data_IF_166947755479
#
_entry.id   IF_166947755479
#
_cell.length_a   1.000
_cell.length_b   1.000
_cell.length_c   1.000
_cell.angle_alpha   90.00
_cell.angle_beta   90.00
_cell.angle_gamma   90.00
#
_symmetry.space_group_name_H-M   'P 1'
#
loop_
_entity.id
_entity.type
_entity.pdbx_description
1 polymer ?
#
# COMPACT_ATOMS: atom_id res chain seq x y z
N UNK A 1 -19.43 33.55 44.90
CA UNK A 1 -19.36 32.79 46.22
C UNK A 1 -19.55 31.13 46.16
N UNK A 2 -18.23 30.71 45.85
CA UNK A 2 -16.94 30.06 46.06
C UNK A 2 -16.16 29.36 45.38
N UNK A 3 -14.85 29.30 44.78
CA UNK A 3 -14.17 28.77 44.13
C UNK A 3 -13.34 27.42 45.25
N UNK A 4 -12.99 26.59 44.58
CA UNK A 4 -12.48 25.49 45.77
C UNK A 4 -11.02 25.05 44.72
N UNK A 5 -10.19 25.79 44.39
CA UNK A 5 -8.92 25.18 44.02
C UNK A 5 -8.67 24.15 44.75
N UNK A 6 -7.85 23.08 44.39
CA UNK A 6 -6.88 21.91 44.62
C UNK A 6 -5.16 21.77 44.39
N UNK A 7 -4.90 21.66 45.17
CA UNK A 7 -3.02 21.95 44.53
C UNK A 7 -2.49 21.13 44.14
N UNK A 8 -2.13 21.52 42.87
CA UNK A 8 -0.44 20.21 42.94
C UNK A 8 0.74 20.05 43.53
N UNK A 9 1.19 19.26 43.76
CA UNK A 9 1.43 18.68 45.16
C UNK A 9 3.09 17.48 44.27
N UNK A 10 4.13 17.79 43.80
CA UNK A 10 5.57 17.68 43.74
C UNK A 10 5.66 16.37 43.65
N UNK A 11 6.95 16.20 42.79
CA UNK A 11 7.72 15.19 42.06
C UNK A 11 9.05 15.21 43.53
N UNK A 12 9.24 14.56 44.03
CA UNK A 12 10.53 14.07 44.23
C UNK A 12 10.95 12.33 45.09
N UNK A 13 11.95 11.92 44.57
CA UNK A 13 12.61 10.72 45.12
C UNK A 13 12.02 9.27 44.54
N UNK A 14 12.52 8.72 44.41
CA UNK A 14 13.69 7.23 45.26
C UNK A 14 14.81 7.17 44.26
N UNK A 15 15.89 7.13 45.38
CA UNK A 15 17.18 7.07 44.41
C UNK A 15 17.87 5.49 45.73
N UNK A 16 18.28 4.76 45.19
CA UNK A 16 19.37 4.20 45.97
C UNK A 16 18.77 2.85 46.73
N UNK A 17 19.06 1.42 46.54
CA UNK A 17 20.33 0.75 46.88
C UNK A 17 20.09 -0.73 45.88
N UNK A 18 21.19 -1.25 45.75
CA UNK A 18 22.38 -1.61 45.74
C UNK A 18 22.43 -2.84 46.50
N UNK A 19 22.66 -3.96 45.39
CA UNK A 19 23.77 -5.45 46.09
C UNK A 19 23.86 -6.06 45.16
N UNK A 20 25.37 -6.46 44.94
CA UNK A 20 26.48 -7.07 44.34
C UNK A 20 26.15 -8.17 44.33
N UNK A 21 26.98 -9.10 43.42
CA UNK A 21 27.86 -10.15 43.02
C UNK A 21 27.25 -11.21 41.67
N UNK A 22 28.20 -11.06 40.78
CA UNK A 22 29.25 -11.98 40.58
C UNK A 22 30.20 -11.86 39.34
N UNK A 23 31.50 -11.69 39.64
CA UNK A 23 32.33 -11.77 38.92
C UNK A 23 32.52 -12.59 37.54
N UNK A 24 32.77 -11.60 36.21
CA UNK A 24 33.63 -12.13 35.38
C UNK A 24 34.73 -11.68 34.90
N UNK A 25 35.38 -12.91 34.50
CA UNK A 25 37.18 -12.68 34.66
C UNK A 25 37.22 -10.85 33.24
N UNK A 26 39.07 -10.34 33.52
CA UNK A 26 38.90 -9.40 32.54
C UNK A 26 39.21 -9.79 31.28
N UNK A 27 38.75 -8.80 30.34
CA UNK A 27 38.70 -9.13 29.07
C UNK A 27 40.19 -8.00 28.73
N UNK A 28 41.15 -9.06 28.24
CA UNK A 28 42.47 -8.39 28.34
C UNK A 28 42.27 -7.28 26.98
N UNK A 29 42.99 -6.34 27.37
CA UNK A 29 43.57 -4.83 26.21
C UNK A 29 44.34 -5.77 25.67
N UNK A 30 43.66 -5.88 24.36
CA UNK A 30 44.14 -6.02 23.34
C UNK A 30 44.58 -4.98 22.54
N UNK A 31 45.60 -4.15 22.59
CA UNK A 31 45.90 -2.99 21.58
C UNK A 31 45.69 -3.17 20.03
N UNK A 32 44.03 -2.80 19.81
CA UNK A 32 43.85 -2.86 18.27
C UNK A 32 44.38 -1.26 18.01
N UNK A 33 45.43 -1.42 17.44
CA UNK A 33 46.21 -0.16 16.69
C UNK A 33 45.84 -0.42 15.33
N UNK A 34 44.21 -0.12 15.23
CA UNK A 34 43.84 -0.45 13.90
C UNK A 34 43.70 1.08 13.35
N UNK A 35 44.45 1.95 13.38
CA UNK A 35 44.42 2.81 12.15
C UNK A 35 43.20 3.92 11.94
N UNK A 36 42.73 4.56 12.55
CA UNK A 36 42.25 6.39 12.46
C UNK A 36 42.61 6.94 10.78
N UNK A 37 42.92 6.28 10.15
CA UNK A 37 42.70 6.08 8.49
C UNK A 37 41.44 6.82 8.62
N UNK A 38 41.39 8.01 8.15
CA UNK A 38 40.51 9.43 7.77
C UNK A 38 39.32 8.88 7.14
N UNK A 39 38.30 8.81 7.45
CA UNK A 39 37.14 8.66 6.63
C UNK A 39 36.90 9.64 5.86
N UNK A 40 37.11 9.21 4.22
CA UNK A 40 36.44 10.31 3.40
C UNK A 40 35.55 11.31 3.51
N UNK A 41 35.16 12.51 3.71
CA UNK A 41 34.10 12.88 3.42
C UNK A 41 33.64 13.68 2.03
N UNK A 42 32.39 13.54 2.01
CA UNK A 42 32.10 14.38 0.52
C UNK A 42 31.07 15.37 1.23
N UNK A 43 31.31 16.54 0.19
CA UNK A 43 30.86 18.38 0.74
C UNK A 43 29.67 18.10 -0.26
N UNK A 44 28.90 18.04 0.50
CA UNK A 44 26.73 18.39 -0.47
C UNK A 44 26.55 19.86 -0.12
N UNK A 45 26.32 21.02 -0.25
CA UNK A 45 25.62 21.78 0.01
C UNK A 45 26.18 22.13 1.07
N UNK A 46 27.40 22.28 1.54
CA UNK A 46 28.11 22.86 3.05
C UNK A 46 27.65 21.96 3.89
N UNK A 47 27.36 20.67 3.77
CA UNK A 47 26.98 19.67 4.19
C UNK A 47 28.21 18.30 4.48
N UNK A 48 29.06 17.94 5.40
CA UNK A 48 29.90 17.29 5.41
C UNK A 48 28.95 15.72 5.66
N UNK A 49 29.01 14.29 4.59
CA UNK A 49 28.66 13.05 4.96
C UNK A 49 30.15 12.08 4.10
N UNK A 50 29.99 10.90 5.33
CA UNK A 50 30.70 10.13 5.08
C UNK A 50 30.78 9.65 3.78
N UNK A 51 31.59 9.35 2.61
CA UNK A 51 31.88 8.69 1.47
C UNK A 51 31.35 6.98 1.81
N UNK A 52 30.32 6.87 1.07
CA UNK A 52 29.91 5.76 1.46
C UNK A 52 29.81 5.12 -0.35
N UNK A 53 31.20 3.86 -0.59
CA UNK A 53 30.94 3.48 -1.97
C UNK A 53 29.82 2.52 -2.32
N UNK A 54 28.95 1.87 -1.67
CA UNK A 54 27.40 1.72 -1.63
C UNK A 54 27.12 2.30 -2.28
N UNK A 55 26.72 3.96 -1.91
CA UNK A 55 25.75 4.90 -2.65
C UNK A 55 25.74 5.20 -4.07
N UNK A 56 27.73 5.19 -4.23
CA UNK A 56 28.25 5.30 -5.74
C UNK A 56 27.62 4.24 -6.39
N UNK A 57 27.82 2.77 -5.88
CA UNK A 57 27.68 2.09 -6.88
C UNK A 57 25.95 2.06 -7.04
N UNK A 58 25.40 2.22 -6.58
CA UNK A 58 23.75 2.02 -6.28
C UNK A 58 22.76 3.64 -7.56
N UNK A 59 24.07 4.42 -7.39
CA UNK A 59 23.72 5.69 -7.99
C UNK A 59 24.50 5.50 -9.66
N UNK A 60 25.10 4.70 -10.00
CA UNK A 60 26.10 4.62 -10.95
C UNK A 60 25.31 3.51 -11.84
N UNK A 61 24.24 2.00 -11.33
CA UNK A 61 23.64 1.22 -11.63
C UNK A 61 22.08 1.90 -12.14
N UNK A 62 21.34 3.01 -10.98
CA UNK A 62 20.36 3.72 -11.30
C UNK A 62 21.06 4.65 -12.55
N UNK A 63 22.15 5.27 -13.09
CA UNK A 63 22.40 5.82 -14.41
C UNK A 63 22.60 4.40 -15.83
N UNK A 64 22.32 4.08 -15.65
CA UNK A 64 22.42 2.29 -16.41
C UNK A 64 24.00 1.92 -16.80
N UNK A 65 24.67 1.99 -15.47
CA UNK A 65 25.53 0.88 -15.47
C UNK A 65 25.13 -0.74 -15.17
N UNK A 66 26.09 -1.60 -15.82
CA UNK A 66 26.10 -2.49 -15.02
C UNK A 66 26.75 -2.92 -13.36
N UNK A 67 26.06 -3.96 -12.43
CA UNK A 67 26.56 -3.63 -11.76
C UNK A 67 28.31 -3.94 -11.67
N UNK A 68 28.71 -5.01 -12.05
CA UNK A 68 30.21 -4.97 -12.45
C UNK A 68 30.61 -3.49 -12.40
N UNK A 69 30.53 -2.83 -13.97
CA UNK A 69 31.00 -1.57 -14.06
C UNK A 69 31.22 -0.37 -13.57
N UNK A 70 29.96 -0.44 -12.65
CA UNK A 70 29.39 0.54 -11.65
C UNK A 70 30.40 0.22 -9.91
N UNK A 71 30.77 -0.95 -9.64
CA UNK A 71 31.82 -1.79 -8.74
C UNK A 71 32.80 -1.21 -9.12
N UNK A 72 33.34 -1.61 -10.49
CA UNK A 72 34.50 -1.42 -10.82
C UNK A 72 35.27 0.61 -11.08
N UNK A 73 33.65 1.06 -11.26
CA UNK A 73 34.55 2.32 -11.42
C UNK A 73 34.49 2.98 -10.01
N UNK A 74 33.54 2.70 -8.97
CA UNK A 74 33.36 2.89 -7.61
C UNK A 74 35.15 2.37 -6.55
N UNK A 75 34.93 1.08 -7.12
CA UNK A 75 36.86 1.24 -6.38
C UNK A 75 38.01 2.20 -7.15
N UNK A 76 37.64 2.05 -8.55
CA UNK A 76 38.66 3.19 -8.80
C UNK A 76 38.39 4.21 -8.35
N UNK A 77 37.59 5.25 -8.56
CA UNK A 77 37.27 6.25 -7.35
C UNK A 77 37.80 6.43 -5.47
N UNK A 78 37.67 5.28 -5.36
CA UNK A 78 37.80 4.92 -4.09
C UNK A 78 38.99 5.29 -3.51
N UNK A 79 39.92 4.35 -4.48
CA UNK A 79 41.74 4.46 -4.71
C UNK A 79 42.17 5.20 -5.00
N UNK A 80 41.64 6.53 -5.57
CA UNK A 80 41.87 8.23 -5.73
C UNK A 80 41.27 9.26 -4.56
N UNK A 81 40.21 8.38 -4.26
CA UNK A 81 39.28 9.45 -2.94
C UNK A 81 39.91 9.10 -0.93
N UNK A 82 40.38 7.54 -0.62
CA UNK A 82 41.05 7.17 0.17
C UNK A 82 41.81 7.52 1.26
N UNK A 83 42.66 8.46 1.01
CA UNK A 83 43.84 9.55 1.23
C UNK A 83 43.25 10.08 1.52
N UNK A 84 41.98 11.47 1.11
CA UNK A 84 41.97 12.46 1.40
C UNK A 84 41.06 12.71 2.28
N UNK A 85 40.93 13.60 3.17
CA UNK A 85 39.97 14.10 4.07
C UNK A 85 38.49 14.42 3.74
N UNK A 86 38.27 15.23 2.40
CA UNK A 86 37.28 16.17 2.12
C UNK A 86 37.57 15.91 0.08
N UNK A 87 35.97 15.71 -0.17
CA UNK A 87 36.19 15.52 -1.49
C UNK A 87 34.66 16.09 -1.67
N UNK A 88 34.78 17.02 -2.81
CA UNK A 88 33.68 18.14 -3.07
C UNK A 88 32.96 17.00 -4.41
N UNK A 89 31.22 17.54 -4.29
CA UNK A 89 30.65 16.59 -5.05
C UNK A 89 30.83 16.98 -6.39
N UNK A 90 31.40 18.48 -6.94
CA UNK A 90 32.07 18.54 -8.23
C UNK A 90 33.42 17.49 -8.22
N UNK A 91 34.45 17.45 -7.55
CA UNK A 91 35.67 16.67 -7.82
C UNK A 91 35.41 14.61 -7.96
N UNK A 92 34.23 14.29 -7.06
CA UNK A 92 33.81 13.27 -7.69
C UNK A 92 33.32 12.49 -8.43
N UNK A 93 32.46 14.18 -9.45
CA UNK A 93 31.95 13.73 -10.51
C UNK A 93 32.71 13.66 -11.71
N UNK A 94 33.94 14.37 -11.82
CA UNK A 94 34.73 14.49 -12.17
C UNK A 94 35.74 13.52 -12.68
N UNK A 95 35.85 12.24 -10.94
CA UNK A 95 36.77 11.10 -11.19
C UNK A 95 35.77 9.81 -11.64
N UNK A 96 34.47 10.44 -11.43
CA UNK A 96 33.40 9.30 -12.29
C UNK A 96 33.17 9.39 -13.69
N UNK A 97 33.57 10.27 -13.92
CA UNK A 97 33.52 11.01 -15.87
C UNK A 97 34.67 10.49 -16.19
N UNK A 98 36.02 10.32 -15.67
CA UNK A 98 37.00 9.79 -15.91
C UNK A 98 37.33 8.32 -16.07
N UNK A 99 36.89 7.93 -14.92
CA UNK A 99 36.91 6.26 -14.46
C UNK A 99 35.91 5.62 -15.55
N UNK A 100 34.78 6.37 -15.86
CA UNK A 100 33.72 5.43 -16.59
C UNK A 100 34.39 5.40 -18.02
N UNK A 101 35.73 6.33 -18.11
CA UNK A 101 35.74 6.03 -19.96
C UNK A 101 36.90 5.17 -20.12
N UNK A 102 37.94 4.62 -19.10
CA UNK A 102 38.30 3.49 -19.02
C UNK A 102 38.19 2.31 -18.91
N UNK A 103 37.19 2.33 -18.09
CA UNK A 103 36.62 0.67 -18.01
C UNK A 103 36.36 -0.14 -19.28
N UNK A 104 36.93 -1.56 -19.28
CA UNK A 104 37.07 -2.59 -20.68
C UNK A 104 35.71 -2.60 -21.18
N UNK A 105 34.59 -2.37 -20.95
CA UNK A 105 33.42 -2.33 -21.74
C UNK A 105 32.92 -1.16 -22.94
N UNK A 106 34.10 -0.52 -23.58
CA UNK A 106 33.96 0.61 -24.23
C UNK A 106 33.07 0.64 -25.40
N UNK A 107 32.23 1.38 -25.24
CA UNK A 107 31.80 2.76 -25.74
C UNK A 107 30.91 3.90 -24.94
N UNK A 108 31.55 4.07 -24.44
CA UNK A 108 31.00 5.23 -23.37
C UNK A 108 30.77 6.47 -24.10
N UNK A 109 31.45 7.29 -25.24
CA UNK A 109 31.67 8.57 -25.40
C UNK A 109 30.06 8.51 -26.29
N UNK A 110 29.41 7.56 -26.29
CA UNK A 110 28.04 7.85 -26.14
C UNK A 110 26.75 8.06 -25.44
N UNK A 111 27.44 7.54 -24.41
CA UNK A 111 26.53 7.64 -22.88
C UNK A 111 27.15 8.35 -21.54
N UNK A 112 26.93 9.62 -22.43
CA UNK A 112 27.51 11.07 -21.23
C UNK A 112 25.82 10.77 -20.44
N UNK A 113 25.93 10.25 -18.73
CA UNK A 113 24.85 10.18 -17.81
C UNK A 113 24.81 11.80 -17.67
N UNK A 114 23.93 12.82 -17.56
CA UNK A 114 23.76 13.94 -18.01
C UNK A 114 23.64 13.93 -16.10
N UNK A 115 24.43 13.88 -15.92
CA UNK A 115 24.43 14.17 -14.41
C UNK A 115 24.33 15.90 -13.80
N UNK A 116 22.77 16.10 -13.53
CA UNK A 116 22.60 17.40 -13.42
C UNK A 116 21.21 17.86 -13.67
N UNK A 117 20.59 17.53 -15.24
CA UNK A 117 19.85 18.00 -15.71
C UNK A 117 18.41 17.25 -15.15
N UNK A 118 17.92 17.17 -14.43
CA UNK A 118 16.25 16.57 -14.12
C UNK A 118 15.58 16.73 -15.26
N UNK A 119 14.64 15.78 -15.81
CA UNK A 119 14.31 15.22 -17.00
C UNK A 119 12.69 16.02 -16.66
N UNK A 120 12.16 16.75 -16.97
CA UNK A 120 11.03 17.66 -16.80
C UNK A 120 9.76 17.09 -18.00
N UNK A 121 9.03 16.46 -16.95
CA UNK A 121 7.51 16.34 -17.78
C UNK A 121 7.01 17.68 -18.22
N UNK A 122 6.83 17.81 -19.82
CA UNK A 122 6.04 18.83 -19.97
C UNK A 122 4.69 18.65 -20.46
N UNK A 123 3.42 19.51 -19.57
CA UNK A 123 1.74 19.20 -19.72
C UNK A 123 1.42 20.52 -19.82
N UNK A 124 -0.19 20.39 -20.54
CA UNK A 124 -0.83 21.93 -20.95
C UNK A 124 -0.82 22.74 -19.38
N UNK A 125 -0.86 22.34 -17.85
CA UNK A 125 -0.39 23.19 -16.67
C UNK A 125 0.33 23.33 -16.12
N UNK A 126 1.96 23.41 -16.92
CA UNK A 126 3.04 23.27 -16.22
C UNK A 126 4.12 22.37 -16.49
N UNK A 127 4.97 22.78 -15.86
CA UNK A 127 6.11 21.37 -15.74
C UNK A 127 6.56 20.48 -14.86
N UNK A 128 6.83 19.44 -14.62
CA UNK A 128 7.28 18.98 -13.55
C UNK A 128 8.54 18.05 -13.04
N UNK A 129 9.25 17.84 -12.37
CA UNK A 129 10.52 16.67 -12.59
C UNK A 129 9.77 15.50 -12.86
N UNK A 130 10.20 14.71 -13.99
CA UNK A 130 9.96 13.94 -14.27
C UNK A 130 10.12 12.43 -12.50
N UNK A 131 9.19 11.63 -12.20
CA UNK A 131 9.16 10.84 -11.48
C UNK A 131 8.67 9.44 -11.96
N UNK A 132 9.56 8.90 -11.43
CA UNK A 132 9.39 7.04 -11.75
C UNK A 132 8.04 6.70 -10.71
N UNK A 133 7.74 7.29 -9.82
CA UNK A 133 6.94 7.06 -8.54
C UNK A 133 5.35 7.05 -9.54
N UNK A 134 5.39 8.37 -10.05
CA UNK A 134 4.60 8.11 -11.13
C UNK A 134 3.69 7.73 -11.84
N UNK A 135 4.70 7.03 -12.64
CA UNK A 135 4.76 6.01 -13.59
C UNK A 135 4.46 4.68 -13.46
N UNK A 136 4.77 4.52 -12.29
CA UNK A 136 5.06 3.67 -11.68
C UNK A 136 3.19 3.04 -11.08
N UNK A 137 3.09 3.93 -9.93
CA UNK A 137 1.31 3.99 -9.82
C UNK A 137 0.53 3.65 -10.47
N UNK A 138 0.76 4.20 -12.13
CA UNK A 138 -0.26 4.05 -12.97
C UNK A 138 0.00 2.61 -13.30
N UNK A 139 1.04 1.96 -13.43
CA UNK A 139 1.22 0.77 -13.81
C UNK A 139 0.85 -0.12 -13.03
N UNK A 140 1.16 -0.41 -11.79
CA UNK A 140 0.19 -0.97 -10.41
C UNK A 140 -1.34 -0.68 -10.21
N UNK A 141 -1.92 0.68 -11.10
CA UNK A 141 -3.40 0.38 -10.87
C UNK A 141 -4.27 0.01 -12.11
N UNK A 142 -2.75 -0.23 -12.95
CA UNK A 142 -3.40 -1.27 -14.44
C UNK A 142 -3.11 -2.61 -14.45
N UNK A 143 -2.58 -3.29 -13.16
CA UNK A 143 -2.79 -4.41 -12.79
C UNK A 143 -1.51 -4.74 -12.85
N UNK A 144 -0.22 -4.21 -12.75
CA UNK A 144 1.01 -5.10 -12.87
C UNK A 144 1.29 -5.35 -11.92
N UNK A 145 2.15 -6.59 -11.81
CA UNK A 145 3.22 -6.67 -10.69
C UNK A 145 4.18 -5.62 -10.12
N UNK A 146 4.21 -5.45 -8.80
CA UNK A 146 5.27 -4.21 -8.47
C UNK A 146 6.46 -4.34 -9.25
N UNK A 147 7.17 -5.25 -9.19
CA UNK A 147 8.31 -5.74 -9.75
C UNK A 147 8.59 -5.55 -11.41
N UNK A 148 7.19 -6.18 -12.18
CA UNK A 148 7.37 -5.60 -13.65
C UNK A 148 7.07 -4.07 -13.27
N UNK A 149 5.90 -2.99 -13.12
CA UNK A 149 5.73 -2.03 -12.87
C UNK A 149 7.36 -1.26 -12.88
N UNK A 150 8.08 -1.85 -11.80
CA UNK A 150 9.52 -1.18 -11.58
C UNK A 150 10.33 -1.58 -12.84
N UNK A 151 10.63 -2.29 -13.32
CA UNK A 151 10.96 -2.72 -14.54
C UNK A 151 10.58 -2.29 -16.10
N UNK A 152 9.50 -1.97 -15.64
CA UNK A 152 8.88 -0.79 -16.92
C UNK A 152 9.43 -0.20 -17.06
N UNK A 153 9.26 0.97 -15.48
CA UNK A 153 9.65 2.38 -15.22
C UNK A 153 10.91 2.60 -15.81
N UNK A 154 12.00 2.13 -15.02
CA UNK A 154 13.38 1.56 -15.60
C UNK A 154 13.54 1.58 -17.18
N UNK A 155 12.75 1.35 -17.60
CA UNK A 155 13.23 0.75 -18.63
C UNK A 155 12.89 2.07 -19.46
N UNK A 156 11.81 2.92 -19.19
CA UNK A 156 11.31 4.29 -19.92
C UNK A 156 12.10 5.20 -19.53
N UNK A 157 12.74 5.32 -18.14
CA UNK A 157 13.49 6.21 -18.30
C UNK A 157 15.18 6.08 -18.78
N UNK A 158 15.22 5.01 -19.42
CA UNK A 158 16.88 4.84 -19.38
C UNK A 158 16.39 5.07 -21.09
N UNK A 159 15.45 5.20 -21.73
CA UNK A 159 15.18 5.15 -23.25
C UNK A 159 14.97 6.57 -23.03
N UNK A 160 14.34 7.46 -22.18
CA UNK A 160 14.32 8.83 -22.21
C UNK A 160 15.99 9.53 -22.34
N UNK A 161 16.14 8.74 -21.54
CA UNK A 161 18.15 9.54 -20.73
C UNK A 161 18.71 9.34 -21.87
N UNK A 162 18.31 7.70 -22.84
CA UNK A 162 19.34 7.78 -23.95
C UNK A 162 19.36 8.64 -24.90
N UNK A 163 17.80 8.94 -25.45
CA UNK A 163 17.56 10.40 -26.25
C UNK A 163 17.95 11.10 -26.10
N UNK A 164 18.54 11.53 -24.82
CA UNK A 164 19.16 13.25 -24.55
C UNK A 164 17.72 13.77 -24.20
N UNK A 165 16.52 13.30 -24.24
CA UNK A 165 15.42 14.35 -23.97
C UNK A 165 15.75 14.89 -22.76
N UNK A 166 16.02 16.21 -22.68
CA UNK A 166 15.71 16.71 -21.01
C UNK A 166 14.40 17.37 -20.74
N UNK A 167 13.03 17.67 -21.59
CA UNK A 167 11.53 17.67 -21.73
C UNK A 167 11.10 16.47 -22.33
N UNK A 168 10.20 15.42 -21.55
CA UNK A 168 9.53 14.89 -22.39
C UNK A 168 7.69 15.87 -22.17
N UNK A 169 6.85 15.04 -23.36
CA UNK A 169 5.38 15.35 -22.85
C UNK A 169 5.21 13.90 -22.16
N UNK A 170 4.00 13.85 -21.72
CA UNK A 170 3.29 13.22 -21.20
C UNK A 170 2.77 11.75 -22.10
N UNK A 171 2.65 12.75 -23.70
CA UNK A 171 2.20 11.63 -24.41
C UNK A 171 3.18 10.93 -24.95
N UNK A 172 4.57 11.60 -24.93
CA UNK A 172 5.39 10.47 -25.36
C UNK A 172 5.51 9.55 -24.12
N UNK A 173 5.67 10.21 -22.58
CA UNK A 173 6.04 8.81 -21.66
C UNK A 173 4.55 7.58 -21.99
N UNK A 174 3.81 7.81 -22.55
CA UNK A 174 2.30 6.93 -22.68
C UNK A 174 2.65 6.30 -23.93
N UNK A 175 3.52 6.69 -24.70
CA UNK A 175 3.49 6.01 -25.96
C UNK A 175 4.67 4.91 -25.00
N UNK A 176 6.16 5.09 -24.92
CA UNK A 176 6.75 4.56 -24.51
C UNK A 176 6.19 3.31 -23.31
N UNK A 177 5.36 3.91 -22.23
CA UNK A 177 4.97 3.06 -21.67
C UNK A 177 4.05 1.90 -22.13
N UNK A 178 3.05 2.15 -23.31
CA UNK A 178 2.15 1.47 -23.85
C UNK A 178 3.28 0.51 -24.88
N UNK A 179 4.30 1.01 -25.59
CA UNK A 179 4.82 0.34 -26.42
C UNK A 179 5.78 -1.04 -25.25
N UNK A 180 6.11 -0.33 -24.46
CA UNK A 180 6.99 -1.84 -23.13
C UNK A 180 5.82 -2.94 -23.05
N UNK A 181 4.84 -2.37 -22.28
CA UNK A 181 3.39 -3.18 -22.26
C UNK A 181 3.25 -4.20 -23.82
N UNK A 182 3.27 -3.60 -24.52
CA UNK A 182 2.39 -4.53 -25.54
C UNK A 182 3.53 -5.43 -26.09
N UNK A 183 4.94 -5.25 -26.31
CA UNK A 183 6.00 -6.16 -26.35
C UNK A 183 6.55 -6.88 -24.84
N UNK A 184 5.99 -6.71 -23.58
CA UNK A 184 6.14 -7.77 -23.08
C UNK A 184 5.03 -8.13 -22.32
N UNK A 185 3.90 -7.92 -22.21
CA UNK A 185 2.85 -8.09 -21.60
C UNK A 185 1.71 -8.64 -22.32
N UNK A 186 1.72 -8.19 -23.86
CA UNK A 186 0.49 -8.16 -24.63
C UNK A 186 -0.29 -6.91 -24.46
N UNK A 187 -1.72 -6.60 -25.51
CA UNK A 187 -2.53 -6.05 -25.81
C UNK A 187 -3.74 -5.95 -24.51
N UNK A 188 -3.40 -6.55 -23.49
CA UNK A 188 -4.66 -7.00 -22.62
C UNK A 188 -4.31 -6.12 -21.20
N UNK A 189 -2.17 -5.66 -21.15
CA UNK A 189 -1.91 -4.84 -20.46
C UNK A 189 -2.08 -3.22 -20.72
N UNK A 190 -1.76 -3.24 -22.22
CA UNK A 190 -2.32 -2.07 -22.65
C UNK A 190 -3.73 -1.14 -22.77
N UNK A 191 -4.38 -2.13 -23.16
CA UNK A 191 -5.87 -1.75 -22.60
C UNK A 191 -5.88 -1.48 -21.09
N UNK A 192 -5.33 -2.24 -19.93
CA UNK A 192 -5.92 -2.14 -18.46
C UNK A 192 -5.33 -0.40 -18.61
N UNK A 193 -3.84 -0.56 -18.69
CA UNK A 193 -3.33 0.95 -18.85
C UNK A 193 -4.38 1.71 -19.16
N UNK A 194 -4.24 1.87 -20.25
CA UNK A 194 -5.45 2.87 -20.96
C UNK A 194 -6.61 3.09 -20.29
N UNK A 195 -7.56 1.97 -19.53
CA UNK A 195 -8.58 2.48 -19.47
C UNK A 195 -8.43 3.11 -17.78
N UNK A 196 -7.59 2.55 -17.20
CA UNK A 196 -6.58 3.25 -15.75
C UNK A 196 -6.64 4.72 -15.76
N UNK A 197 -6.16 5.13 -17.03
CA UNK A 197 -5.56 6.46 -17.39
C UNK A 197 -6.97 7.64 -18.01
N UNK A 198 -7.96 6.77 -18.61
CA UNK A 198 -9.54 7.34 -18.88
C UNK A 198 -10.20 7.47 -17.52
N UNK A 199 -10.27 6.64 -17.15
CA UNK A 199 -10.71 6.91 -15.40
C UNK A 199 -10.10 7.91 -14.32
N UNK A 200 -8.78 8.07 -14.78
CA UNK A 200 -8.29 9.05 -13.88
C UNK A 200 -8.97 10.83 -14.46
N UNK A 201 -8.78 10.35 -15.55
CA UNK A 201 -9.06 11.79 -16.61
C UNK A 201 -9.91 12.42 -16.58
N UNK A 202 -11.24 11.01 -16.38
CA UNK A 202 -12.47 11.42 -16.72
C UNK A 202 -13.32 12.30 -15.07
N UNK A 203 -12.41 12.11 -13.57
CA UNK A 203 -12.65 12.71 -12.64
C UNK A 203 -14.41 13.50 -11.96
N UNK A 204 -14.89 12.50 -12.47
CA UNK A 204 -16.61 13.17 -12.29
C UNK A 204 -17.40 12.14 -11.55
N UNK A 205 -16.52 10.75 -11.26
CA UNK A 205 -17.17 9.47 -10.70
C UNK A 205 -16.20 9.28 -9.60
N UNK A 206 -16.50 9.17 -8.26
CA UNK A 206 -15.38 8.54 -7.76
C UNK A 206 -15.64 7.24 -7.58
N UNK A 207 -14.22 6.11 -6.89
CA UNK A 207 -14.02 5.00 -7.39
C UNK A 207 -14.56 4.63 -5.57
N UNK A 208 -15.81 3.69 -4.91
CA UNK A 208 -15.77 3.19 -3.99
C UNK A 208 -15.80 1.90 -4.30
N UNK A 209 -14.66 1.51 -2.94
CA UNK A 209 -14.41 -0.46 -3.45
C UNK A 209 -15.16 -0.81 -1.87
N UNK A 210 -15.74 -2.00 -1.91
CA UNK A 210 -16.47 -2.36 -0.74
C UNK A 210 -15.56 -3.74 -0.33
N UNK A 211 -15.01 -4.14 0.40
CA UNK A 211 -14.43 -5.36 1.18
C UNK A 211 -15.04 -5.88 2.31
N UNK A 212 -16.19 -6.65 1.71
CA UNK A 212 -16.72 -7.85 2.51
C UNK A 212 -15.62 -8.83 2.64
N UNK A 213 -16.03 -9.55 4.30
CA UNK A 213 -15.25 -10.54 4.55
C UNK A 213 -15.17 -10.95 6.03
N UNK A 214 -15.19 -12.34 6.70
CA UNK A 214 -14.87 -12.60 7.88
C UNK A 214 -14.29 -12.27 8.95
N UNK A 215 -13.94 -11.93 9.72
CA UNK A 215 -13.12 -11.30 10.64
C UNK A 215 -11.48 -12.85 10.74
N UNK A 216 -10.76 -11.64 10.31
CA UNK A 216 -9.36 -12.41 10.50
C UNK A 216 -9.25 -12.61 9.61
N UNK A 217 -9.72 -13.00 8.21
CA UNK A 217 -9.43 -13.76 6.90
C UNK A 217 -8.15 -12.42 6.04
N UNK A 218 -8.20 -11.42 6.77
CA UNK A 218 -6.78 -10.62 6.58
C UNK A 218 -7.59 -9.54 5.26
N UNK A 219 -8.48 -8.85 5.24
CA UNK A 219 -9.51 -8.10 4.55
C UNK A 219 -8.76 -6.47 4.50
N UNK A 220 -8.39 -6.24 5.70
CA UNK A 220 -7.94 -5.15 6.26
C UNK A 220 -6.86 -4.79 5.49
N UNK A 221 -5.57 -5.87 5.67
CA UNK A 221 -4.66 -5.60 4.86
C UNK A 221 -4.31 -5.34 3.20
N UNK A 222 -5.60 -6.23 3.00
CA UNK A 222 -6.40 -6.24 1.20
C UNK A 222 -6.32 -5.07 1.45
N UNK A 223 -7.43 -4.48 1.78
CA UNK A 223 -7.87 -3.51 1.31
C UNK A 223 -6.75 -2.13 1.70
N UNK A 224 -5.72 -1.84 2.41
CA UNK A 224 -4.79 -1.15 1.85
C UNK A 224 -3.81 -1.37 0.94
N UNK A 225 -3.54 -2.66 0.77
CA UNK A 225 -2.82 -2.80 -0.48
C UNK A 225 -3.37 -2.43 -1.55
N UNK A 226 -4.50 -2.25 -1.72
CA UNK A 226 -5.25 -2.25 -2.95
C UNK A 226 -5.53 -0.55 -3.24
N UNK A 227 -5.61 0.15 -1.95
CA UNK A 227 -6.39 1.45 -1.95
C UNK A 227 -5.09 1.98 -2.81
N UNK A 228 -3.61 1.70 -1.93
CA UNK A 228 -1.98 2.02 -2.41
C UNK A 228 -1.94 1.54 -3.82
N UNK A 229 -2.16 0.57 -4.81
CA UNK A 229 -2.64 0.55 -6.03
C UNK A 229 -3.00 1.34 -6.81
N UNK A 230 -4.45 1.14 -6.26
CA UNK A 230 -5.39 2.25 -6.80
C UNK A 230 -5.38 4.09 -6.31
N UNK A 231 -4.39 3.77 -5.82
CA UNK A 231 -4.14 5.66 -5.33
C UNK A 231 -5.49 6.15 -4.67
N UNK A 232 -6.29 5.24 -4.08
CA UNK A 232 -7.45 5.32 -2.99
C UNK A 232 -6.86 5.73 -1.76
N UNK A 233 -7.01 7.49 -1.64
CA UNK A 233 -6.77 8.32 -0.25
C UNK A 233 -7.79 8.42 0.42
N UNK A 234 -8.68 7.11 1.03
CA UNK A 234 -9.60 7.06 2.28
C UNK A 234 -9.70 5.33 2.65
N UNK A 235 -9.40 4.79 3.32
CA UNK A 235 -9.84 3.43 3.66
C UNK A 235 -10.19 3.49 5.12
N UNK A 236 -11.83 3.24 5.12
CA UNK A 236 -12.53 3.23 6.69
C UNK A 236 -12.68 1.72 6.35
N UNK A 237 -12.98 0.69 8.11
CA UNK A 237 -13.54 -0.15 8.07
C UNK A 237 -14.92 -0.15 9.21
N UNK A 238 -15.67 -0.92 8.82
CA UNK A 238 -16.82 -0.84 9.08
C UNK A 238 -17.13 -0.67 10.77
N UNK A 239 -16.15 -1.58 11.34
CA UNK A 239 -15.70 -2.18 12.71
C UNK A 239 -15.91 -0.12 13.14
N UNK A 240 -15.50 0.64 12.52
CA UNK A 240 -14.91 2.35 12.97
C UNK A 240 -16.08 2.49 13.04
N UNK A 241 -17.34 2.58 11.62
CA UNK A 241 -18.49 3.00 11.96
C UNK A 241 -19.41 2.71 13.07
N UNK A 242 -19.26 0.98 13.20
CA UNK A 242 -19.89 0.53 14.51
C UNK A 242 -19.52 1.34 15.81
N UNK A 243 -18.01 1.40 16.19
CA UNK A 243 -17.43 1.74 17.00
C UNK A 243 -18.15 3.35 17.44
N UNK A 244 -18.60 4.40 16.27
CA UNK A 244 -18.82 5.25 16.50
C UNK A 244 -20.48 5.31 16.26
N UNK A 245 -21.37 4.72 15.71
CA UNK A 245 -22.67 4.69 16.33
C UNK A 245 -22.87 3.86 17.58
N UNK A 246 -22.37 2.94 18.32
CA UNK A 246 -22.76 2.69 19.86
C UNK A 246 -21.92 3.38 20.70
N UNK A 247 -21.67 4.47 20.02
CA UNK A 247 -21.24 6.07 21.17
C UNK A 247 -22.85 6.35 21.04
N UNK A 248 -23.19 6.77 19.74
CA UNK A 248 -24.46 7.54 19.90
C UNK A 248 -26.06 6.24 20.03
N UNK A 249 -25.93 4.87 19.56
CA UNK A 249 -27.10 4.37 20.24
C UNK A 249 -26.67 3.74 21.52
N UNK A 250 -27.49 3.57 22.35
CA UNK A 250 -27.97 2.73 23.55
C UNK A 250 -27.65 1.42 23.30
N UNK A 251 -27.21 0.32 24.47
CA UNK A 251 -27.22 -1.26 24.53
C UNK A 251 -28.85 -1.39 24.51
N UNK A 252 -29.58 -0.48 25.31
CA UNK A 252 -31.17 -0.91 25.69
C UNK A 252 -31.98 -1.12 23.63
N UNK A 253 -31.11 -0.28 22.90
CA UNK A 253 -31.83 0.00 21.82
C UNK A 253 -31.66 -0.89 20.64
N UNK A 254 -30.61 -0.84 20.79
CA UNK A 254 -30.01 -2.33 19.17
C UNK A 254 -28.67 -2.45 20.25
N UNK A 255 -28.83 -3.91 20.68
CA UNK A 255 -28.00 -4.65 21.97
C UNK A 255 -27.15 -5.48 21.11
N UNK A 256 -27.41 -5.57 19.91
CA UNK A 256 -26.45 -6.09 18.81
C UNK A 256 -25.25 -5.81 17.93
N UNK A 257 -25.44 -4.20 18.24
CA UNK A 257 -24.01 -3.17 18.39
C UNK A 257 -23.13 -3.15 19.22
N UNK A 258 -23.28 -3.58 20.29
CA UNK A 258 -22.46 -3.41 21.60
C UNK A 258 -21.26 -4.56 21.60
N UNK A 259 -21.53 -5.70 21.11
CA UNK A 259 -20.90 -6.55 21.02
C UNK A 259 -19.87 -7.00 19.62
N UNK A 260 -18.90 -8.27 19.54
CA UNK A 260 -18.43 -8.29 18.23
C UNK A 260 -19.35 -8.87 17.57
N UNK A 261 -19.42 -9.33 16.33
CA UNK A 261 -20.08 -9.93 15.06
C UNK A 261 -20.21 -11.12 15.01
N UNK A 262 -19.79 -11.87 15.87
CA UNK A 262 -19.28 -13.36 16.19
C UNK A 262 -20.20 -13.40 17.15
N UNK A 263 -20.29 -12.43 18.42
CA UNK A 263 -21.01 -12.50 19.48
C UNK A 263 -21.93 -12.24 19.46
N UNK A 264 -22.70 -11.50 18.65
CA UNK A 264 -23.99 -10.97 18.35
C UNK A 264 -25.55 -11.46 18.40
N UNK A 265 -25.52 -12.91 17.91
CA UNK A 265 -26.38 -13.69 18.58
C UNK A 265 -26.40 -14.00 20.05
N UNK A 266 -25.82 -13.44 20.97
CA UNK A 266 -26.00 -13.42 22.69
C UNK A 266 -26.78 -12.48 22.82
N UNK A 267 -26.86 -10.88 21.60
CA UNK A 267 -27.95 -10.38 22.23
C UNK A 267 -29.29 -9.88 21.39
N UNK A 268 -29.14 -10.77 20.46
CA UNK A 268 -30.37 -11.05 19.41
C UNK A 268 -31.83 -10.61 20.04
N UNK A 269 -32.50 -9.60 19.85
CA UNK A 269 -33.59 -9.23 20.17
C UNK A 269 -35.10 -9.83 19.58
N UNK A 270 -34.30 -10.10 18.02
CA UNK A 270 -35.89 -10.83 17.14
C UNK A 270 -35.53 -12.64 17.23
N UNK A 271 -36.42 -13.10 17.39
CA UNK A 271 -36.89 -14.24 17.76
C UNK A 271 -35.89 -14.86 16.40
N UNK A 272 -35.73 -15.86 16.53
CA UNK A 272 -34.68 -16.44 15.57
C UNK A 272 -35.39 -17.33 14.73
N UNK A 273 -35.50 -17.37 12.89
CA UNK A 273 -36.71 -17.97 11.98
C UNK A 273 -36.66 -19.34 12.37
N UNK A 274 -37.73 -20.45 11.87
CA UNK A 274 -37.54 -21.66 11.91
C UNK A 274 -36.43 -22.06 11.74
N UNK A 275 -35.77 -22.93 12.15
CA UNK A 275 -34.75 -23.79 11.17
C UNK A 275 -33.44 -22.50 11.05
N UNK A 276 -33.60 -21.36 11.53
CA UNK A 276 -32.51 -19.94 11.47
C UNK A 276 -31.25 -21.04 12.11
N UNK A 277 -29.64 -20.25 11.70
CA UNK A 277 -29.15 -20.47 13.06
C UNK A 277 -28.62 -18.91 13.71
N UNK A 278 -29.11 -18.94 15.01
CA UNK A 278 -28.53 -18.20 15.15
C UNK A 278 -27.41 -17.07 15.11
N UNK A 279 -26.08 -16.96 15.15
CA UNK A 279 -25.24 -16.98 15.17
C UNK A 279 -25.01 -15.60 13.47
N UNK A 280 -25.83 -16.28 12.24
CA UNK A 280 -26.15 -15.89 11.53
C UNK A 280 -27.08 -14.49 11.59
N UNK A 281 -27.95 -14.89 11.96
CA UNK A 281 -29.36 -13.76 12.78
C UNK A 281 -28.74 -12.87 12.91
N UNK A 282 -28.08 -13.21 14.31
CA UNK A 282 -27.33 -11.95 15.05
C UNK A 282 -26.64 -11.22 14.20
N UNK A 283 -25.82 -11.67 13.57
CA UNK A 283 -24.58 -10.92 12.51
C UNK A 283 -25.46 -10.71 11.56
N UNK A 284 -26.82 -10.44 10.91
CA UNK A 284 -27.31 -9.97 10.17
C UNK A 284 -28.01 -8.63 10.69
N UNK A 285 -28.28 -9.10 11.79
CA UNK A 285 -29.49 -8.00 12.32
C UNK A 285 -27.96 -7.08 12.47
N UNK A 286 -26.88 -6.79 13.17
CA UNK A 286 -26.01 -6.31 13.40
C UNK A 286 -26.03 -5.62 12.13
N UNK A 287 -25.52 -6.37 10.95
CA UNK A 287 -24.95 -6.07 10.01
C UNK A 287 -25.78 -4.79 9.35
N UNK A 288 -27.54 -4.92 9.63
CA UNK A 288 -28.22 -4.29 8.86
C UNK A 288 -28.60 -2.34 9.49
N UNK A 289 -27.81 -2.48 10.65
CA UNK A 289 -27.71 -1.22 11.28
C UNK A 289 -26.50 -0.76 11.30
N UNK A 290 -25.32 -1.56 10.78
CA UNK A 290 -24.22 -1.09 10.53
C UNK A 290 -24.35 -0.27 9.17
N UNK A 291 -25.29 -1.03 8.46
CA UNK A 291 -24.92 -0.14 6.79
C UNK A 291 -25.76 0.91 6.45
N UNK A 292 -26.51 1.47 7.67
CA UNK A 292 -26.80 2.68 7.79
C UNK A 292 -25.74 3.83 7.69
N UNK A 293 -25.17 3.24 8.69
CA UNK A 293 -23.40 4.27 8.60
C UNK A 293 -22.33 3.71 7.24
N UNK A 294 -22.35 2.81 6.74
CA UNK A 294 -21.97 2.83 5.65
C UNK A 294 -22.71 3.32 4.23
N UNK A 295 -24.04 3.54 4.37
CA UNK A 295 -24.49 4.29 3.39
C UNK A 295 -23.97 5.58 3.66
N UNK A 296 -24.05 6.35 4.75
CA UNK A 296 -23.78 7.70 5.05
C UNK A 296 -22.29 7.97 4.60
N UNK A 297 -21.37 7.09 4.53
CA UNK A 297 -20.03 7.15 4.51
C UNK A 297 -19.84 7.27 3.18
N UNK A 298 -20.45 6.40 2.11
CA UNK A 298 -20.66 6.30 0.57
C UNK A 298 -21.17 7.28 -0.23
N UNK A 299 -22.50 8.10 0.52
CA UNK A 299 -22.32 9.33 0.33
C UNK A 299 -22.34 10.50 0.38
N UNK A 300 -20.97 10.52 1.23
CA UNK A 300 -20.20 11.35 1.90
C UNK A 300 -19.31 11.23 0.31
N UNK A 301 -18.55 10.39 0.64
CA UNK A 301 -17.48 10.20 -0.54
C UNK A 301 -17.43 10.58 -1.96
N UNK A 302 -19.07 9.81 -2.33
CA UNK A 302 -19.73 10.43 -3.55
C UNK A 302 -19.79 12.33 -3.12
N UNK A 303 -19.93 12.61 -2.84
CA UNK A 303 -20.33 14.07 -2.70
C UNK A 303 -18.87 15.02 -2.59
N UNK A 304 -17.81 14.07 -2.29
CA UNK A 304 -16.91 14.78 -2.30
C UNK A 304 -15.86 14.78 -3.33
N UNK A 305 -16.35 13.52 -4.15
CA UNK A 305 -15.72 12.77 -5.41
C UNK A 305 -14.07 12.76 -5.02
N UNK A 306 -14.50 11.79 -3.73
CA UNK A 306 -13.64 10.98 -2.78
C UNK A 306 -13.21 9.43 -3.30
N UNK A 307 -12.04 9.10 -3.66
CA UNK A 307 -11.81 7.61 -3.83
C UNK A 307 -12.17 6.92 -2.59
N UNK A 308 -13.06 6.33 -2.36
CA UNK A 308 -12.82 5.54 -1.07
C UNK A 308 -12.58 4.17 -0.92
N UNK A 309 -12.01 3.12 -0.14
CA UNK A 309 -12.34 1.99 0.14
C UNK A 309 -13.07 1.72 1.55
N UNK A 310 -13.93 0.55 1.60
CA UNK A 310 -14.66 0.26 2.91
C UNK A 310 -14.08 -0.91 3.10
N UNK A 311 -13.60 -1.84 4.18
CA UNK A 311 -13.62 -2.89 4.63
C UNK A 311 -14.57 -3.58 6.21
N UNK A 312 -14.78 -4.40 5.89
CA UNK A 312 -15.46 -4.96 7.15
C UNK A 312 -16.21 -6.01 7.06
N UNK A 313 -16.60 -6.57 7.92
CA UNK A 313 -17.59 -8.08 7.99
C UNK A 313 -18.96 -7.92 7.71
N UNK A 314 -19.52 -6.67 8.15
CA UNK A 314 -20.82 -5.90 8.25
C UNK A 314 -20.98 -5.27 6.44
N UNK A 315 -19.85 -5.32 5.37
CA UNK A 315 -20.54 -5.62 4.36
C UNK A 315 -20.69 -6.82 3.61
N UNK A 316 -22.06 -6.98 4.06
CA UNK A 316 -23.01 -8.33 3.79
C UNK A 316 -23.47 -8.53 2.02
N UNK A 317 -23.35 -9.03 1.55
CA UNK A 317 -23.54 -9.23 0.02
C UNK A 317 -25.36 -9.14 -0.11
N UNK A 318 -25.80 -8.65 -1.18
CA UNK A 318 -27.41 -7.86 -0.85
C UNK A 318 -27.74 -7.17 0.16
N UNK A 319 -27.37 -6.64 1.12
CA UNK A 319 -27.81 -5.23 1.79
C UNK A 319 -27.61 -4.21 0.74
N UNK A 320 -26.65 -3.84 -0.04
CA UNK A 320 -26.41 -2.63 -0.70
C UNK A 320 -26.80 -3.29 -1.87
N UNK A 321 -28.26 -2.09 -2.55
CA UNK A 321 -28.14 -1.92 -3.74
C UNK A 321 -27.45 -1.22 -4.77
N UNK A 322 -26.36 -1.71 -5.25
CA UNK A 322 -25.14 -0.91 -5.88
C UNK A 322 -26.15 0.05 -7.03
N UNK A 323 -26.91 -0.41 -7.56
CA UNK A 323 -27.22 0.32 -8.31
C UNK A 323 -27.63 1.78 -8.31
N UNK A 324 -28.21 1.98 -6.69
CA UNK A 324 -28.59 3.37 -6.08
C UNK A 324 -27.61 4.47 -6.54
N UNK A 325 -26.29 4.06 -6.98
CA UNK A 325 -24.96 5.09 -7.12
C UNK A 325 -24.31 4.90 -8.72
N UNK A 326 -24.33 3.95 -9.18
CA UNK A 326 -23.98 3.69 -10.67
C UNK A 326 -24.01 4.72 -11.53
N UNK A 327 -24.79 6.05 -11.33
CA UNK A 327 -24.83 7.56 -12.17
C UNK A 327 -23.70 8.37 -11.44
N UNK A 328 -23.90 7.43 -10.26
CA UNK A 328 -22.62 8.97 -9.49
C UNK A 328 -21.22 8.53 -9.01
N UNK A 329 -21.16 7.15 -9.15
CA UNK A 329 -19.99 6.70 -8.86
C UNK A 329 -20.08 5.22 -9.05
N UNK A 330 -18.36 4.61 -9.04
CA UNK A 330 -18.01 3.45 -10.06
C UNK A 330 -18.16 2.13 -8.32
N UNK A 331 -18.74 1.77 -8.21
CA UNK A 331 -19.38 1.01 -7.10
C UNK A 331 -18.92 -0.24 -7.18
N UNK A 332 -17.55 -0.82 -6.37
CA UNK A 332 -17.29 -2.30 -6.51
C UNK A 332 -17.60 -2.78 -5.56
N UNK A 333 -18.15 -4.14 -5.75
CA UNK A 333 -18.24 -4.90 -4.19
C UNK A 333 -17.51 -6.37 -4.28
N UNK A 334 -16.50 -6.76 -3.79
CA UNK A 334 -15.96 -7.80 -3.65
C UNK A 334 -15.74 -8.33 -2.37
N UNK A 335 -15.59 -9.94 -1.63
CA UNK A 335 -15.67 -10.98 -0.53
C UNK A 335 -14.05 -11.08 -0.46
N UNK A 336 -13.54 -11.12 0.28
CA UNK A 336 -12.31 -11.42 0.84
C UNK A 336 -12.29 -12.77 1.71
N UNK A 337 -12.21 -14.03 1.21
CA UNK A 337 -12.46 -15.40 2.04
C UNK A 337 -11.06 -16.27 1.86
N UNK A 338 -10.73 -16.77 3.16
CA UNK A 338 -9.86 -18.04 3.11
C UNK A 338 -11.10 -19.42 3.40
N UNK A 339 -11.20 -20.14 2.03
CA UNK A 339 -11.88 -21.21 2.19
C UNK A 339 -11.31 -22.54 3.18
N UNK A 340 -9.91 -22.34 3.38
CA UNK A 340 -9.54 -23.45 4.18
C UNK A 340 -9.65 -23.15 5.34
N UNK A 341 -9.88 -23.95 6.13
CA UNK A 341 -10.97 -23.64 7.03
C UNK A 341 -9.56 -23.45 8.53
N UNK A 342 -8.37 -24.79 8.17
CA UNK A 342 -7.36 -24.68 8.41
C UNK A 342 -6.33 -23.53 8.25
N UNK A 343 -6.07 -22.94 7.28
CA UNK A 343 -5.30 -21.79 6.84
C UNK A 343 -6.10 -20.20 7.55
N UNK A 344 -7.27 -20.41 7.53
CA UNK A 344 -8.30 -19.55 8.81
C UNK A 344 -7.48 -19.60 9.81
N UNK A 345 -7.78 -20.69 10.59
CA UNK A 345 -7.30 -20.82 12.10
C UNK A 345 -6.24 -20.49 12.26
N UNK A 346 -5.11 -20.90 11.14
CA UNK A 346 -3.52 -20.44 11.33
C UNK A 346 -3.75 -18.87 11.23
N UNK A 347 -3.70 -18.30 10.40
CA UNK A 347 -4.36 -16.29 9.86
C UNK A 347 -5.01 -16.45 11.82
N UNK A 348 -5.60 -16.83 11.99
CA UNK A 348 -6.34 -15.97 13.76
C UNK A 348 -5.22 -16.66 14.78
N UNK A 349 -4.44 -17.68 15.11
CA UNK A 349 -3.29 -17.81 16.15
C UNK A 349 -2.56 -17.09 15.47
N UNK A 350 -1.51 -16.81 14.17
CA UNK A 350 -0.71 -15.95 14.14
C UNK A 350 -1.07 -14.24 14.57
N UNK A 351 -2.11 -13.91 14.45
CA UNK A 351 -2.62 -12.62 14.94
C UNK A 351 -2.54 -12.72 16.13
N UNK A 352 -2.82 -13.97 16.86
CA UNK A 352 -3.06 -14.07 17.93
C UNK A 352 -1.51 -13.93 18.93
N UNK A 353 -0.29 -13.97 18.70
CA UNK A 353 1.15 -14.23 18.61
C UNK A 353 1.65 -13.03 18.19
N UNK A 354 0.74 -12.22 18.21
CA UNK A 354 1.00 -10.61 17.47
C UNK A 354 0.90 -9.19 19.14
N UNK A 355 1.64 -8.21 18.96
CA UNK A 355 1.53 -7.31 20.77
C UNK A 355 -0.25 -7.18 20.48
N UNK A 356 -0.86 -7.72 21.46
CA UNK A 356 -2.40 -7.49 21.68
C UNK A 356 -3.01 -8.41 22.15
N UNK A 357 -2.31 -9.64 22.75
CA UNK A 357 -2.94 -11.06 23.31
C UNK A 357 -4.18 -11.49 23.30
N UNK A 358 -5.07 -10.23 24.30
CA UNK A 358 -6.62 -10.58 24.83
C UNK A 358 -7.68 -10.25 24.10
N UNK A 359 -7.23 -9.59 22.79
CA UNK A 359 -8.14 -9.32 21.35
C UNK A 359 -8.08 -11.05 20.50
N UNK A 360 -7.00 -11.86 21.00
CA UNK A 360 -6.60 -12.99 20.34
C UNK A 360 -7.45 -13.95 20.85
N UNK A 361 -7.54 -14.37 21.98
CA UNK A 361 -7.79 -15.13 22.69
C UNK A 361 -9.51 -15.74 22.46
N UNK A 362 -9.84 -14.23 22.31
CA UNK A 362 -11.50 -13.98 21.95
C UNK A 362 -11.82 -14.46 20.35
N UNK A 363 -10.46 -14.09 19.60
CA UNK A 363 -11.08 -14.84 18.21
C UNK A 363 -11.13 -16.38 18.07
N UNK A 364 -10.12 -17.04 19.08
CA UNK A 364 -9.96 -18.24 18.79
C UNK A 364 -11.33 -19.15 19.62
N UNK A 365 -11.81 -18.45 20.56
CA UNK A 365 -12.94 -18.90 21.80
C UNK A 365 -14.21 -19.15 20.80
N UNK A 366 -14.07 -18.24 19.55
CA UNK A 366 -15.57 -18.04 19.01
C UNK A 366 -15.27 -18.52 16.97
N UNK A 367 -13.87 -19.45 17.11
CA UNK A 367 -13.51 -19.48 15.73
C UNK A 367 -14.89 -20.40 14.79
N UNK A 368 -15.42 -20.90 16.07
CA UNK A 368 -16.66 -21.53 15.24
C UNK A 368 -17.87 -20.51 14.78
N UNK A 369 -18.11 -19.71 15.04
CA UNK A 369 -19.02 -18.64 15.05
C UNK A 369 -18.81 -17.74 14.01
N UNK A 370 -17.43 -17.24 13.74
CA UNK A 370 -16.40 -16.84 12.56
C UNK A 370 -16.82 -17.77 11.35
N UNK A 371 -16.48 -18.89 11.24
CA UNK A 371 -16.44 -19.32 10.37
C UNK A 371 -18.09 -19.85 9.64
N UNK A 372 -18.87 -20.12 10.63
CA UNK A 372 -20.51 -19.91 10.49
C UNK A 372 -20.93 -18.55 9.52
N UNK A 373 -20.05 -17.51 10.09
CA UNK A 373 -20.64 -16.21 9.52
C UNK A 373 -19.68 -15.98 7.81
N UNK A 374 -18.73 -17.32 7.66
CA UNK A 374 -17.92 -17.16 6.64
C UNK A 374 -18.46 -17.41 5.42
N UNK A 375 -18.93 -18.97 6.41
CA UNK A 375 -20.20 -19.88 5.23
C UNK A 375 -21.39 -18.99 4.83
N UNK A 376 -22.23 -18.30 5.63
CA UNK A 376 -23.03 -17.53 5.02
C UNK A 376 -23.02 -15.87 4.33
N UNK A 377 -21.41 -15.76 4.06
CA UNK A 377 -21.09 -14.44 3.71
C UNK A 377 -20.66 -15.28 1.85
N UNK A 378 -20.19 -16.46 2.09
CA UNK A 378 -19.80 -17.11 0.76
C UNK A 378 -21.25 -17.42 -0.25
N UNK A 379 -22.11 -18.17 0.56
CA UNK A 379 -23.26 -18.29 -0.02
C UNK A 379 -23.98 -16.97 -0.18
N UNK A 380 -24.31 -15.73 0.38
CA UNK A 380 -24.75 -14.94 0.37
C UNK A 380 -23.91 -14.06 -1.35
N UNK A 381 -22.57 -14.33 -1.12
CA UNK A 381 -21.97 -14.12 -2.60
C UNK A 381 -22.12 -14.39 -3.46
N UNK A 382 -22.64 -15.95 -3.72
CA UNK A 382 -22.84 -16.54 -5.06
C UNK A 382 -24.36 -16.47 -5.36
N UNK A 383 -25.25 -16.01 -4.41
CA UNK A 383 -26.62 -15.93 -4.41
C UNK A 383 -26.68 -14.33 -5.26
N UNK A 384 -25.47 -13.61 -5.14
CA UNK A 384 -26.06 -11.91 -4.90
C UNK A 384 -24.85 -11.78 -6.58
N UNK A 385 -24.05 -12.73 -6.81
CA UNK A 385 -22.40 -12.58 -7.98
C UNK A 385 -22.18 -11.68 -7.67
N UNK A 386 -21.56 -11.45 -6.06
CA UNK A 386 -20.53 -10.99 -5.55
C UNK A 386 -19.12 -11.89 -5.62
N UNK A 387 -18.32 -11.34 -6.66
CA UNK A 387 -16.92 -11.90 -6.45
C UNK A 387 -16.31 -12.15 -5.79
N UNK A 388 -15.62 -13.03 -5.17
CA UNK A 388 -15.43 -13.85 -3.90
C UNK A 388 -13.79 -13.85 -4.28
N UNK A 389 -12.92 -13.47 -3.43
CA UNK A 389 -11.38 -13.10 -3.55
C UNK A 389 -10.44 -14.28 -2.28
N UNK A 390 -9.78 -15.17 -3.13
CA UNK A 390 -9.03 -15.95 -1.82
C UNK A 390 -7.65 -15.09 -1.51
N UNK A 391 -7.45 -15.12 0.13
CA UNK A 391 -6.68 -14.15 0.68
C UNK A 391 -5.46 -14.69 1.60
N UNK A 392 -4.84 -16.55 0.92
CA UNK A 392 -4.37 -17.07 1.15
C UNK A 392 -2.57 -16.47 1.03
N UNK A 393 -2.57 -15.50 -0.27
CA UNK A 393 -1.62 -14.89 -0.67
C UNK A 393 -1.76 -13.48 -0.70
N UNK A 394 -1.47 -12.16 -0.08
CA UNK A 394 -1.88 -10.84 -0.21
C UNK A 394 -1.86 -10.62 -1.19
N UNK A 395 -0.38 -10.78 -1.80
CA UNK A 395 0.06 -10.35 -3.01
C UNK A 395 -0.60 -10.52 -4.65
N UNK A 396 -1.33 -11.98 -4.63
CA UNK A 396 -2.15 -12.45 -5.90
C UNK A 396 -3.30 -11.97 -5.27
N UNK A 397 -3.81 -11.88 -4.46
CA UNK A 397 -5.39 -10.70 -4.25
C UNK A 397 -5.28 -9.85 -4.34
N UNK A 398 -4.71 -8.83 -4.13
CA UNK A 398 -4.41 -7.81 -4.56
C UNK A 398 -4.29 -7.49 -5.63
N UNK A 399 -3.29 -8.46 -6.46
CA UNK A 399 -3.41 -8.09 -7.89
C UNK A 399 -4.84 -8.51 -8.90
N UNK A 400 -5.61 -9.47 -8.13
CA UNK A 400 -6.61 -9.82 -8.60
C UNK A 400 -7.97 -9.01 -8.47
N UNK A 401 -8.06 -8.16 -7.00
CA UNK A 401 -9.05 -7.24 -6.72
C UNK A 401 -8.88 -5.53 -7.77
N UNK A 402 -7.34 -5.90 -8.17
CA UNK A 402 -6.73 -4.60 -8.84
C UNK A 402 -7.09 -4.59 -10.51
N UNK A 403 -7.05 -5.60 -10.88
CA UNK A 403 -7.68 -6.43 -12.25
C UNK A 403 -9.07 -5.87 -12.47
N UNK A 404 -9.94 -7.06 -11.71
CA UNK A 404 -11.19 -6.91 -12.01
C UNK A 404 -11.91 -5.51 -12.02
N UNK A 405 -11.07 -4.65 -10.83
CA UNK A 405 -11.70 -3.51 -10.60
C UNK A 405 -11.59 -2.85 -12.57
N UNK A 406 -10.18 -2.24 -12.56
CA UNK A 406 -9.86 -1.61 -13.42
C UNK A 406 -10.24 -2.43 -15.14
N UNK A 407 -10.56 -3.82 -15.54
CA UNK A 407 -11.49 -4.35 -16.58
C UNK A 407 -13.06 -3.86 -16.40
N UNK A 408 -13.61 -4.22 -15.55
CA UNK A 408 -14.89 -3.72 -14.92
C UNK A 408 -14.76 -1.67 -15.43
N UNK A 409 -13.56 -1.59 -15.19
CA UNK A 409 -13.77 0.32 -15.04
C UNK A 409 -13.96 0.37 -16.81
N UNK A 410 -12.85 -0.30 -17.37
CA UNK A 410 -13.14 -0.62 -19.26
C UNK A 410 -14.31 -0.64 -19.45
N UNK A 411 -15.04 -1.80 -19.13
CA UNK A 411 -16.39 -2.70 -19.60
C UNK A 411 -17.24 -1.10 -19.57
N UNK A 412 -17.43 -0.49 -18.64
CA UNK A 412 -18.87 0.41 -18.31
C UNK A 412 -18.34 1.35 -19.05
N UNK A 413 -16.84 1.98 -19.60
CA UNK A 413 -16.93 3.26 -20.62
C UNK A 413 -16.75 2.91 -21.58
N UNK A 414 -16.38 1.53 -22.34
CA UNK A 414 -16.70 0.98 -23.94
C UNK A 414 -18.49 0.95 -23.74
N UNK A 415 -19.31 0.10 -22.69
CA UNK A 415 -20.61 0.70 -22.92
C UNK A 415 -21.20 2.25 -22.96
N UNK A 416 -20.59 2.92 -22.12
CA UNK A 416 -21.08 4.47 -21.95
C UNK A 416 -20.85 4.96 -23.42
N UNK A 417 -19.68 4.89 -24.41
CA UNK A 417 -18.80 5.01 -25.62
C UNK A 417 -20.16 4.81 -26.30
N UNK A 418 -20.52 3.46 -26.89
CA UNK A 418 -21.13 2.78 -27.50
C UNK A 418 -22.94 3.30 -27.31
N UNK A 419 -23.16 3.56 -26.33
CA UNK A 419 -24.52 3.72 -25.98
C UNK A 419 -24.79 5.54 -26.13
N UNK A 420 -24.05 6.08 -26.54
CA UNK A 420 -23.38 7.72 -26.97
C UNK A 420 -23.83 7.93 -28.62
N UNK A 421 -23.44 6.94 -29.29
CA UNK A 421 -22.79 6.54 -30.71
C UNK A 421 -24.59 6.25 -31.26
#
# INVERSE_FOLDING_TARGET
>A
MTEKQVPLGSLSRFASSGSRRATDPPISDGEDQATTRGRVRVEVRGVHRPFMRGILVHSLTEQGFSFEDAYAVSQEVWTHVRDRELVTKKELRELVAEFSRTSPGGDIESRRPILGDQLEVVGKDGRWPFSQDRIRKSLLAAGLDPRLAFEVVTEIERDLRFRGERRVTRDAIRSLATGILERRFGESSVRRYLDWRTFQNDGNRPLILLLGGASGVGKSSLALEVARRLAIGRVMSTDSIRDVMRVMVSDDLVPTLHVSSFEAHSRLVSEVSEGGDPVVEGFLEQSRTVAVGVRAVIERAIAEGTNTALDGVSLVPGLFDLSEWEDRAHVFFLLAADEDRESLHGHLVARAEGPGTRASDRYMQNFSEIFRIQEALLERAEFCGVPVVDVQDLESAAQQVVSYVVDQLGERHAAEVAGRS
#
